data_IF_072982768071
#
_entry.id   IF_072982768071
#
_cell.length_a   1.000
_cell.length_b   1.000
_cell.length_c   1.000
_cell.angle_alpha   90.00
_cell.angle_beta   90.00
_cell.angle_gamma   90.00
#
_symmetry.space_group_name_H-M   'P 1'
#
loop_
_entity.id
_entity.type
_entity.pdbx_description
1 polymer ?
#
# COMPACT_ATOMS: atom_id res chain seq x y z
N UNK A 1 39.09 -24.79 35.17
CA UNK A 1 37.53 -25.13 34.84
C UNK A 1 38.52 -25.76 32.95
N UNK A 2 38.06 -27.11 32.78
CA UNK A 2 38.66 -27.04 31.48
C UNK A 2 38.02 -26.80 30.18
N UNK A 3 38.27 -26.21 29.12
CA UNK A 3 38.01 -25.74 28.10
C UNK A 3 37.02 -26.44 27.23
N UNK A 4 36.56 -27.91 28.11
CA UNK A 4 35.57 -28.90 26.92
C UNK A 4 34.59 -28.44 28.01
N UNK A 5 34.76 -28.07 29.57
CA UNK A 5 33.15 -28.03 29.87
C UNK A 5 32.52 -26.20 29.69
N UNK A 6 33.28 -25.61 29.16
CA UNK A 6 33.07 -24.40 29.13
C UNK A 6 31.88 -24.15 27.48
N UNK A 7 32.48 -25.08 26.13
CA UNK A 7 32.01 -25.47 25.63
C UNK A 7 30.67 -26.27 25.21
N UNK A 8 30.74 -26.93 25.79
CA UNK A 8 29.18 -27.97 25.89
C UNK A 8 28.29 -26.87 26.80
N UNK A 9 28.97 -25.74 27.71
CA UNK A 9 27.87 -24.88 28.38
C UNK A 9 27.44 -24.29 26.97
N UNK A 10 28.44 -23.56 26.46
CA UNK A 10 27.79 -22.64 25.13
C UNK A 10 26.71 -23.49 24.45
N UNK A 11 26.95 -24.51 23.69
CA UNK A 11 26.17 -25.12 22.94
C UNK A 11 24.93 -25.80 23.56
N UNK A 12 24.82 -26.10 24.84
CA UNK A 12 23.41 -26.50 25.13
C UNK A 12 22.83 -24.97 25.65
N UNK A 13 23.34 -24.14 26.00
CA UNK A 13 22.44 -22.28 25.42
C UNK A 13 22.19 -22.06 24.16
N UNK A 14 22.74 -22.38 23.29
CA UNK A 14 22.50 -22.30 22.46
C UNK A 14 21.37 -23.22 21.37
N UNK A 15 21.28 -24.54 22.06
CA UNK A 15 19.97 -25.37 21.73
C UNK A 15 18.91 -24.94 22.19
N UNK A 16 18.96 -24.64 23.64
CA UNK A 16 17.63 -24.18 24.30
C UNK A 16 17.49 -22.86 23.61
N UNK A 17 17.90 -22.11 23.06
CA UNK A 17 17.65 -20.81 22.20
C UNK A 17 16.91 -21.07 20.87
N UNK A 18 17.48 -22.24 20.15
CA UNK A 18 17.23 -22.77 19.34
C UNK A 18 15.75 -22.99 19.29
N UNK A 19 15.86 -24.27 19.95
CA UNK A 19 14.37 -24.92 20.64
C UNK A 19 13.36 -23.90 21.21
N UNK A 20 13.62 -22.66 21.99
CA UNK A 20 12.51 -21.35 22.45
C UNK A 20 12.55 -20.50 21.08
N UNK A 21 13.28 -20.66 20.46
CA UNK A 21 12.99 -19.64 18.97
C UNK A 21 11.96 -20.82 18.24
N UNK A 22 11.73 -21.62 18.08
CA UNK A 22 11.71 -22.82 17.09
C UNK A 22 10.26 -23.26 17.63
N UNK A 23 9.59 -23.34 19.16
CA UNK A 23 8.61 -23.62 20.06
C UNK A 23 7.83 -22.10 19.82
N UNK A 24 8.84 -21.39 20.00
CA UNK A 24 7.65 -19.96 19.92
C UNK A 24 7.40 -19.57 18.71
N UNK A 25 8.33 -20.06 17.49
CA UNK A 25 7.84 -19.64 15.80
C UNK A 25 6.98 -20.89 15.73
N UNK A 26 6.42 -22.18 16.07
CA UNK A 26 5.25 -23.13 16.22
C UNK A 26 4.13 -22.68 16.78
N UNK A 27 4.44 -22.52 18.19
CA UNK A 27 3.17 -22.06 18.48
C UNK A 27 2.54 -20.96 17.92
N UNK A 28 2.87 -19.83 17.08
CA UNK A 28 2.59 -18.69 16.32
C UNK A 28 2.10 -18.87 14.84
N UNK A 29 2.57 -20.73 14.12
CA UNK A 29 2.05 -20.65 13.09
C UNK A 29 0.57 -21.40 13.08
N UNK A 30 -0.05 -21.98 14.75
CA UNK A 30 -1.34 -22.14 14.35
C UNK A 30 -2.57 -21.48 14.16
N UNK A 31 -2.01 -20.14 14.19
CA UNK A 31 -2.93 -18.80 13.55
C UNK A 31 -2.79 -18.06 12.42
N UNK A 32 -1.77 -18.51 11.70
CA UNK A 32 -1.23 -17.35 10.35
C UNK A 32 -1.57 -18.74 9.22
N UNK A 33 -2.40 -17.92 7.86
CA UNK A 33 -3.01 -18.05 6.93
C UNK A 33 -2.13 -18.88 6.48
N UNK A 34 -2.16 -20.09 5.73
CA UNK A 34 -0.86 -20.27 5.07
C UNK A 34 -0.75 -19.64 2.87
N UNK A 35 0.68 -19.33 2.85
CA UNK A 35 0.32 -18.80 1.43
C UNK A 35 -0.06 -18.98 0.30
N UNK A 36 -1.34 -18.43 0.12
CA UNK A 36 -2.25 -18.29 -1.05
C UNK A 36 -1.28 -19.63 -2.27
N UNK A 37 -1.84 -20.73 -2.21
CA UNK A 37 -1.44 -21.56 -3.42
C UNK A 37 -1.90 -20.60 -4.94
N UNK A 38 -1.13 -20.17 -5.59
CA UNK A 38 -0.76 -19.82 -7.01
C UNK A 38 -1.78 -18.37 -7.83
N UNK A 39 -2.97 -18.61 -6.76
CA UNK A 39 -4.28 -17.46 -7.11
C UNK A 39 -4.65 -16.00 -6.49
N UNK A 40 -4.95 -15.49 -7.88
CA UNK A 40 -5.59 -13.91 -7.88
C UNK A 40 -5.44 -13.32 -6.08
N UNK A 41 -4.94 -12.46 -5.65
CA UNK A 41 -4.74 -11.50 -4.66
C UNK A 41 -6.63 -11.06 -4.28
N UNK A 42 -7.49 -10.62 -5.41
CA UNK A 42 -8.41 -10.28 -5.40
C UNK A 42 -9.30 -11.73 -4.78
N UNK A 43 -9.05 -12.90 -4.47
CA UNK A 43 -9.61 -13.95 -4.14
C UNK A 43 -9.04 -14.09 -2.90
N UNK A 44 -7.79 -14.37 -2.72
CA UNK A 44 -7.09 -13.88 -1.69
C UNK A 44 -7.47 -13.16 -0.33
N UNK A 45 -7.63 -12.06 -0.90
CA UNK A 45 -7.64 -10.69 0.11
C UNK A 45 -9.12 -10.22 0.31
N UNK A 46 -10.15 -10.66 -0.32
CA UNK A 46 -11.90 -10.91 -0.29
C UNK A 46 -12.12 -11.51 1.27
N UNK A 47 -12.62 -10.69 2.10
CA UNK A 47 -13.29 -11.22 3.44
C UNK A 47 -14.63 -11.75 3.17
N UNK A 48 -14.58 -13.24 3.68
CA UNK A 48 -15.86 -13.98 3.25
C UNK A 48 -17.25 -13.33 3.17
N UNK A 49 -17.53 -11.90 3.87
CA UNK A 49 -18.55 -11.09 2.98
C UNK A 49 -18.05 -9.98 2.19
N UNK A 50 -18.47 -10.33 1.11
CA UNK A 50 -18.93 -9.69 -0.26
C UNK A 50 -18.21 -8.45 -0.78
N UNK A 51 -17.47 -7.62 0.17
CA UNK A 51 -17.40 -6.27 -0.47
C UNK A 51 -15.61 -5.94 0.12
N UNK A 52 -15.13 -6.56 1.27
CA UNK A 52 -14.25 -5.78 1.88
C UNK A 52 -12.65 -6.75 1.97
N UNK A 53 -11.83 -5.71 0.45
CA UNK A 53 -10.72 -6.16 0.41
C UNK A 53 -9.64 -6.06 1.81
N UNK A 54 -9.27 -7.00 2.63
CA UNK A 54 -8.64 -6.55 3.05
C UNK A 54 -7.05 -6.74 3.22
N UNK A 55 -6.82 -5.38 2.74
CA UNK A 55 -5.46 -4.57 2.23
C UNK A 55 -6.03 -2.94 2.86
N UNK A 56 -4.61 -3.10 3.90
CA UNK A 56 -4.65 -1.82 4.54
C UNK A 56 -3.62 -0.49 3.80
N UNK A 57 -2.54 -1.42 3.50
CA UNK A 57 -1.79 -0.48 2.99
C UNK A 57 -0.78 -1.77 2.23
N UNK A 58 -0.32 -1.01 0.86
CA UNK A 58 0.99 -1.87 0.31
C UNK A 58 1.48 -0.86 -1.03
N UNK A 59 2.43 -0.90 -1.45
CA UNK A 59 3.63 -0.27 -2.12
C UNK A 59 4.78 -1.27 -2.33
N UNK A 60 5.97 -0.60 -2.87
CA UNK A 60 7.29 -0.67 -2.92
C UNK A 60 8.39 0.26 -2.08
N UNK A 61 9.24 -0.35 -1.50
CA UNK A 61 9.88 0.72 -0.48
C UNK A 61 11.33 0.36 -1.15
N UNK A 62 12.33 1.41 -0.99
CA UNK A 62 13.13 1.57 -1.39
C UNK A 62 14.21 0.53 -1.19
N UNK A 63 14.00 -0.38 -0.49
CA UNK A 63 14.73 -1.71 -0.77
C UNK A 63 14.81 -2.76 -1.72
N UNK A 64 13.11 -2.18 -2.50
CA UNK A 64 12.88 -3.39 -3.69
C UNK A 64 11.90 -4.01 -3.39
N UNK A 65 11.59 -3.61 -1.68
CA UNK A 65 10.32 -5.00 -1.91
C UNK A 65 8.74 -4.31 -1.52
N UNK A 66 8.42 -5.46 -2.03
CA UNK A 66 6.51 -5.29 -1.72
C UNK A 66 6.41 -5.39 -0.30
N UNK A 67 5.67 -4.21 0.14
CA UNK A 67 5.31 -4.36 1.79
C UNK A 67 3.62 -4.13 1.55
N UNK A 68 2.98 -5.25 2.19
CA UNK A 68 1.68 -5.21 2.11
C UNK A 68 1.32 -5.53 4.29
N UNK A 69 0.51 -4.61 4.19
CA UNK A 69 -0.07 -4.71 5.70
C UNK A 69 -1.71 -4.83 5.31
N UNK A 70 -2.38 -5.63 6.09
CA UNK A 70 -3.78 -6.09 6.00
C UNK A 70 -4.65 -5.40 6.77
N UNK A 71 -6.01 -5.33 6.90
CA UNK A 71 -7.00 -4.85 8.15
C UNK A 71 -6.51 -5.81 9.43
N UNK A 72 -6.40 -7.06 9.38
CA UNK A 72 -6.36 -7.91 9.96
C UNK A 72 -4.90 -8.19 10.98
N UNK A 73 -4.17 -6.79 10.87
CA UNK A 73 -2.62 -6.58 11.43
C UNK A 73 -1.94 -7.51 11.03
N UNK A 74 -2.11 -8.51 9.93
CA UNK A 74 -0.40 -8.82 9.17
C UNK A 74 0.20 -7.93 8.29
N UNK A 75 1.49 -8.56 8.15
CA UNK A 75 2.29 -8.11 7.44
C UNK A 75 2.64 -9.14 6.40
N UNK A 76 3.28 -8.52 5.48
CA UNK A 76 3.99 -9.44 4.21
C UNK A 76 5.25 -8.67 3.51
N UNK A 77 6.10 -9.69 3.36
CA UNK A 77 7.15 -8.60 2.81
C UNK A 77 7.92 -9.48 1.67
N UNK A 78 7.44 -9.37 0.51
CA UNK A 78 8.23 -9.76 -0.31
C UNK A 78 8.93 -8.80 -1.48
N UNK A 79 9.44 -10.03 -2.19
CA UNK A 79 10.76 -8.94 -3.30
C UNK A 79 9.87 -8.82 -4.24
N UNK A 80 10.12 -7.21 -4.78
CA UNK A 80 9.62 -6.98 -5.86
C UNK A 80 9.82 -7.41 -7.00
N UNK A 81 10.52 -8.24 -7.57
CA UNK A 81 10.78 -9.49 -8.75
C UNK A 81 9.27 -10.45 -8.94
N UNK A 82 9.18 -10.35 -7.43
CA UNK A 82 8.20 -11.51 -7.16
C UNK A 82 6.74 -10.86 -7.70
N UNK A 83 6.44 -10.11 -8.08
CA UNK A 83 5.26 -9.28 -9.12
C UNK A 83 5.77 -9.57 -10.21
N UNK A 84 5.01 -10.71 -11.02
CA UNK A 84 4.99 -11.69 -12.20
C UNK A 84 4.31 -10.23 -12.95
N UNK A 85 5.01 -9.40 -13.45
CA UNK A 85 4.81 -8.58 -14.21
C UNK A 85 4.04 -8.22 -15.75
N UNK A 86 4.59 -9.75 -15.87
CA UNK A 86 4.28 -10.42 -17.40
C UNK A 86 2.71 -10.85 -17.70
N UNK A 87 2.25 -11.63 -16.49
CA UNK A 87 0.93 -12.25 -16.34
C UNK A 87 0.38 -11.11 -15.28
N UNK A 88 1.02 -9.86 -14.97
CA UNK A 88 -0.11 -9.30 -13.79
C UNK A 88 -0.74 -9.86 -12.75
N UNK A 89 0.26 -10.89 -11.90
CA UNK A 89 -0.16 -11.47 -10.47
C UNK A 89 0.99 -10.83 -9.93
N UNK A 90 0.31 -10.99 -8.66
CA UNK A 90 1.17 -10.87 -7.33
C UNK A 90 1.21 -11.46 -6.54
N UNK A 91 2.08 -12.84 -6.58
CA UNK A 91 2.53 -13.57 -5.58
C UNK A 91 3.11 -13.12 -4.56
N UNK A 92 2.04 -13.68 -2.90
CA UNK A 92 2.70 -13.83 -1.78
C UNK A 92 3.20 -14.54 -1.69
N UNK A 93 4.57 -15.41 -1.74
CA UNK A 93 5.27 -16.37 -1.62
C UNK A 93 6.21 -16.32 -0.26
N UNK A 94 6.20 -14.78 0.34
CA UNK A 94 5.98 -14.89 1.95
C UNK A 94 4.87 -15.27 2.87
N UNK A 95 5.11 -16.00 4.07
CA UNK A 95 4.23 -16.20 5.47
C UNK A 95 4.30 -14.71 5.33
N UNK A 96 2.94 -14.82 5.82
CA UNK A 96 2.62 -13.16 6.82
C UNK A 96 2.82 -12.95 8.16
N UNK A 97 3.45 -12.40 8.69
CA UNK A 97 4.02 -12.08 9.87
C UNK A 97 2.97 -10.89 10.96
N UNK A 98 2.43 -11.61 12.26
CA UNK A 98 1.94 -10.19 12.83
C UNK A 98 2.67 -8.86 12.78
N UNK A 99 1.72 -7.95 12.79
CA UNK A 99 1.82 -6.43 12.43
C UNK A 99 2.82 -6.54 13.62
N UNK A 100 2.50 -6.97 15.09
CA UNK A 100 2.94 -6.28 16.11
C UNK A 100 4.61 -6.63 16.09
N UNK A 101 5.22 -7.93 15.57
CA UNK A 101 6.21 -8.39 15.25
C UNK A 101 7.14 -7.79 14.90
N UNK A 102 6.60 -7.46 13.39
CA UNK A 102 7.52 -6.38 12.52
C UNK A 102 7.93 -5.03 12.99
N UNK A 103 6.72 -4.46 13.33
CA UNK A 103 5.83 -2.80 13.64
C UNK A 103 5.12 -2.86 15.07
N UNK A 104 5.82 -3.07 15.79
CA UNK A 104 5.88 -3.23 17.73
C UNK A 104 5.10 -2.16 17.71
N UNK A 105 5.86 -0.92 17.48
CA UNK A 105 5.40 0.79 17.55
C UNK A 105 4.23 1.07 16.83
N UNK A 106 4.09 0.92 15.50
CA UNK A 106 3.35 1.23 14.63
C UNK A 106 1.78 0.83 14.97
N UNK A 107 2.24 -0.23 15.80
CA UNK A 107 0.54 -0.81 16.49
C UNK A 107 -0.01 -0.37 17.73
N UNK A 108 0.99 0.52 18.11
CA UNK A 108 0.49 1.39 19.00
C UNK A 108 0.12 2.32 18.76
N UNK A 109 0.54 3.02 18.06
CA UNK A 109 -0.08 4.57 17.60
C UNK A 109 -1.11 4.26 16.86
N UNK A 110 -1.37 2.57 15.85
CA UNK A 110 -2.26 2.66 14.65
C UNK A 110 -3.82 2.05 15.91
N UNK A 111 -3.84 1.42 16.85
CA UNK A 111 -4.73 1.17 17.79
C UNK A 111 -5.52 2.03 18.27
N UNK A 112 -5.08 3.35 18.32
CA UNK A 112 -5.69 4.71 18.70
C UNK A 112 -6.76 5.44 17.46
N UNK A 113 -6.01 4.67 16.50
CA UNK A 113 -6.42 5.86 15.09
C UNK A 113 -7.26 4.73 14.73
N UNK A 114 -7.03 3.42 14.24
CA UNK A 114 -7.82 2.32 13.59
C UNK A 114 -9.70 2.47 13.39
N UNK A 115 -10.29 3.23 14.39
CA UNK A 115 -11.63 3.12 15.17
C UNK A 115 -12.34 4.47 14.00
N UNK A 116 -11.62 4.90 13.57
CA UNK A 116 -11.62 6.34 12.85
C UNK A 116 -11.84 6.26 11.42
N UNK A 117 -11.90 7.18 10.65
CA UNK A 117 -11.70 7.58 9.01
C UNK A 117 -10.11 7.55 8.85
N UNK A 118 -9.08 6.69 7.98
CA UNK A 118 -8.35 7.41 7.74
C UNK A 118 -7.69 6.52 6.54
N UNK A 119 -6.39 6.88 6.11
CA UNK A 119 -5.45 6.57 5.01
C UNK A 119 -4.31 5.63 5.64
N UNK A 120 -3.88 5.12 4.98
CA UNK A 120 -2.65 4.71 5.16
C UNK A 120 -1.56 4.05 3.80
N UNK A 121 -0.43 4.50 3.93
CA UNK A 121 0.62 4.24 2.20
C UNK A 121 1.50 4.01 2.54
N UNK A 122 2.69 3.49 2.13
CA UNK A 122 4.18 3.81 1.95
C UNK A 122 4.65 4.63 1.12
N UNK A 123 5.34 5.29 1.82
CA UNK A 123 6.27 6.33 1.12
C UNK A 123 7.78 6.25 1.28
N UNK A 124 8.52 6.42 0.58
CA UNK A 124 10.00 7.21 1.15
C UNK A 124 10.31 8.17 0.86
N UNK A 125 11.79 8.55 1.72
CA UNK A 125 12.63 9.44 0.91
C UNK A 125 13.55 9.24 1.62
N UNK A 126 14.83 10.08 1.15
CA UNK A 126 16.57 9.85 1.15
C UNK A 126 16.90 9.66 2.46
N UNK A 127 15.82 9.73 3.47
CA UNK A 127 16.54 9.83 5.17
C UNK A 127 15.75 8.08 5.28
N UNK A 128 14.49 7.56 5.02
CA UNK A 128 14.03 6.94 5.43
C UNK A 128 12.68 5.93 4.81
N UNK A 129 12.25 5.13 5.09
CA UNK A 129 11.30 4.24 4.75
C UNK A 129 10.11 4.61 5.40
N UNK A 130 8.73 5.06 4.91
CA UNK A 130 8.08 5.41 5.83
C UNK A 130 6.05 4.45 5.71
N UNK A 131 5.58 3.88 7.04
CA UNK A 131 4.50 3.78 7.11
C UNK A 131 3.72 5.11 6.95
N UNK A 132 2.94 5.77 6.26
CA UNK A 132 2.05 7.11 6.38
C UNK A 132 0.88 6.98 6.64
N UNK A 133 0.62 7.52 7.73
CA UNK A 133 -1.12 7.40 8.38
C UNK A 133 -1.72 8.89 8.30
N UNK A 134 -2.89 8.96 7.36
CA UNK A 134 -3.57 10.64 7.24
C UNK A 134 -5.41 10.49 8.47
N UNK A 135 -5.44 11.31 8.83
CA UNK A 135 -6.80 11.37 9.27
C UNK A 135 -7.87 12.39 8.67
N UNK A 136 -9.35 12.37 8.66
CA UNK A 136 -9.95 13.36 8.18
C UNK A 136 -9.71 14.67 9.23
N UNK A 137 -9.33 15.98 8.98
CA UNK A 137 -9.11 17.38 9.42
C UNK A 137 -10.19 17.37 10.95
N UNK A 138 -11.56 16.86 10.83
CA UNK A 138 -12.11 17.06 11.77
C UNK A 138 -12.06 16.03 12.71
N UNK A 139 -11.42 15.21 13.06
CA UNK A 139 -10.85 14.14 13.96
C UNK A 139 -10.34 14.45 15.48
N UNK A 140 -10.42 14.20 16.54
CA UNK A 140 -9.80 14.44 17.54
C UNK A 140 -8.41 13.76 17.91
N UNK A 141 -7.87 12.75 17.06
CA UNK A 141 -6.79 12.12 16.88
C UNK A 141 -5.86 12.72 15.80
N UNK A 142 -4.54 12.91 16.76
CA UNK A 142 -3.63 13.05 15.08
C UNK A 142 -3.08 12.32 14.14
N UNK A 143 -3.38 12.50 13.18
CA UNK A 143 -2.48 11.36 12.07
C UNK A 143 -0.62 10.64 12.56
N UNK A 144 0.04 10.15 11.97
CA UNK A 144 1.40 9.99 12.15
C UNK A 144 1.69 9.72 11.15
N UNK A 145 3.37 9.62 10.99
CA UNK A 145 3.94 8.77 9.67
C UNK A 145 4.89 8.73 10.48
N UNK A 146 5.15 6.77 10.83
CA UNK A 146 6.64 6.21 11.31
C UNK A 146 7.23 5.91 10.36
N UNK A 147 8.15 6.52 10.67
CA UNK A 147 9.87 5.80 10.35
C UNK A 147 10.25 4.57 10.49
N UNK A 148 10.14 3.52 9.68
CA UNK A 148 10.01 2.63 9.57
C UNK A 148 11.64 2.02 10.25
N UNK A 149 12.89 2.88 9.76
CA UNK A 149 14.30 2.61 10.29
C UNK A 149 14.75 3.02 11.33
N UNK A 150 14.03 4.29 11.96
CA UNK A 150 14.14 4.77 13.41
C UNK A 150 13.41 4.57 14.61
N UNK A 151 12.17 3.25 14.05
CA UNK A 151 11.22 2.96 14.73
C UNK A 151 10.79 4.20 15.65
N UNK A 152 10.37 4.92 14.81
CA UNK A 152 9.40 6.19 15.13
C UNK A 152 8.63 7.12 14.64
N UNK A 153 7.64 7.40 15.25
CA UNK A 153 6.29 8.22 14.93
C UNK A 153 6.33 9.88 14.74
N UNK A 154 6.51 10.87 13.64
CA UNK A 154 6.26 12.00 13.18
C UNK A 154 4.85 12.57 13.43
N UNK A 155 4.27 13.61 13.11
CA UNK A 155 2.90 14.34 12.83
C UNK A 155 2.81 14.05 11.78
N UNK A 156 1.64 13.02 11.32
CA UNK A 156 0.85 12.49 9.93
C UNK A 156 0.12 13.75 9.41
N UNK A 157 -0.29 13.30 8.13
CA UNK A 157 -1.26 14.38 7.09
C UNK A 157 -2.82 14.17 7.45
N UNK A 158 -3.60 15.13 7.06
CA UNK A 158 -4.76 15.27 7.28
C UNK A 158 -5.47 15.82 6.06
N UNK A 159 -6.08 14.94 5.46
CA UNK A 159 -7.21 15.19 4.48
C UNK A 159 -8.62 15.77 4.97
N UNK A 160 -9.33 16.23 3.99
CA UNK A 160 -10.37 17.02 3.86
C UNK A 160 -11.68 16.64 2.69
N UNK A 161 -11.26 15.11 1.94
CA UNK A 161 -11.94 14.73 0.63
C UNK A 161 -12.48 13.24 1.39
N UNK A 162 -13.26 13.27 1.64
CA UNK A 162 -13.99 11.92 1.96
C UNK A 162 -13.90 10.60 0.64
N UNK A 163 -13.73 9.80 0.40
CA UNK A 163 -13.75 9.07 -0.57
C UNK A 163 -12.21 9.07 -1.29
N UNK A 164 -11.28 10.03 -0.70
CA UNK A 164 -9.75 9.64 -1.65
C UNK A 164 -9.14 8.20 -0.81
N UNK A 165 -8.59 8.53 -1.76
CA UNK A 165 -7.43 7.12 -1.31
C UNK A 165 -6.04 7.13 -1.90
N UNK A 166 -4.95 7.23 -1.56
CA UNK A 166 -3.91 7.57 -1.17
C UNK A 166 -3.12 6.25 -1.95
N UNK A 167 -2.30 6.38 -2.81
CA UNK A 167 -1.37 4.62 -3.69
C UNK A 167 -0.67 5.41 -3.49
N UNK A 168 0.38 4.49 -3.24
CA UNK A 168 1.64 4.74 -3.00
C UNK A 168 2.93 4.21 -4.28
N UNK A 169 3.78 4.60 -4.49
CA UNK A 169 4.91 4.36 -5.83
C UNK A 169 6.11 4.03 -5.13
N UNK A 170 6.75 3.81 -6.45
CA UNK A 170 7.92 3.60 -6.22
C UNK A 170 8.87 4.48 -6.33
N UNK A 171 8.50 5.79 -6.60
CA UNK A 171 9.72 7.46 -6.37
C UNK A 171 9.60 7.79 -5.44
N UNK A 172 10.50 8.31 -4.40
CA UNK A 172 10.88 8.86 -3.57
C UNK A 172 9.55 10.27 -3.36
N UNK A 173 9.15 10.70 -2.10
CA UNK A 173 8.51 11.73 -1.52
C UNK A 173 7.20 11.34 -3.12
N UNK A 174 6.87 10.89 -3.68
CA UNK A 174 5.35 10.98 -4.80
C UNK A 174 4.61 10.07 -4.23
N UNK A 175 3.37 10.45 -4.53
CA UNK A 175 2.39 9.49 -4.35
C UNK A 175 0.79 9.92 -5.04
N UNK A 176 -0.07 9.23 -5.43
CA UNK A 176 -1.24 9.53 -6.06
C UNK A 176 -2.19 9.43 -5.48
N UNK A 177 -3.15 10.26 -5.68
CA UNK A 177 -4.66 10.02 -4.92
C UNK A 177 -5.28 10.33 -5.92
N UNK A 178 -6.03 9.69 -5.43
CA UNK A 178 -7.50 9.20 -6.43
C UNK A 178 -8.81 8.88 -5.74
N UNK A 179 -9.54 9.88 -6.14
CA UNK A 179 -11.35 10.15 -5.72
C UNK A 179 -12.04 9.83 -6.79
N UNK A 180 -12.90 8.82 -5.99
CA UNK A 180 -14.57 8.30 -6.46
C UNK A 180 -15.47 9.29 -6.19
N UNK A 181 -15.73 9.88 -7.22
CA UNK A 181 -17.08 10.62 -7.45
C UNK A 181 -18.75 9.91 -8.28
N UNK A 182 -19.42 9.76 -7.56
CA UNK A 182 -20.69 9.24 -8.26
C UNK A 182 -20.52 9.42 -9.60
N UNK A 183 -19.99 9.80 -10.56
CA UNK A 183 -20.00 9.92 -11.87
C UNK A 183 -18.55 9.69 -12.91
N UNK A 184 -17.48 10.05 -11.95
CA UNK A 184 -15.94 9.88 -12.54
C UNK A 184 -14.73 9.22 -11.25
N UNK A 185 -14.02 8.50 -11.94
CA UNK A 185 -12.62 8.25 -11.08
C UNK A 185 -11.37 9.31 -11.83
N UNK A 186 -11.31 10.40 -10.54
CA UNK A 186 -10.23 11.26 -10.63
C UNK A 186 -8.95 11.33 -9.47
N UNK A 187 -8.25 11.17 -10.71
CA UNK A 187 -6.72 11.35 -9.98
C UNK A 187 -5.56 12.23 -10.32
N UNK A 188 -4.38 12.93 -9.37
CA UNK A 188 -4.03 13.45 -8.70
C UNK A 188 -2.18 12.95 -7.99
N UNK A 189 -1.53 13.90 -9.17
CA UNK A 189 -0.11 13.59 -8.57
C UNK A 189 0.13 14.40 -7.52
N UNK A 190 1.23 14.09 -6.85
CA UNK A 190 1.78 14.28 -5.32
C UNK A 190 3.29 14.57 -5.02
N UNK A 191 4.31 15.34 -5.40
CA UNK A 191 5.59 15.12 -5.47
C UNK A 191 6.11 16.53 -4.51
N UNK A 192 7.30 15.79 -3.65
CA UNK A 192 7.88 17.20 -2.94
C UNK A 192 9.48 16.80 -2.92
N UNK A 193 10.30 17.43 -3.04
CA UNK A 193 11.82 17.50 -3.24
C UNK A 193 12.10 17.75 -0.97
N UNK A 194 11.42 17.78 -0.60
CA UNK A 194 11.37 17.73 0.74
C UNK A 194 11.41 16.42 1.53
N UNK A 195 12.30 16.46 2.66
CA UNK A 195 11.96 14.72 3.32
C UNK A 195 10.76 15.12 3.78
N UNK A 196 10.27 13.92 4.47
CA UNK A 196 9.24 13.76 4.78
C UNK A 196 8.70 14.57 6.51
N UNK A 197 10.00 14.76 7.00
CA UNK A 197 9.82 15.38 8.59
C UNK A 197 9.54 17.06 7.84
N UNK A 198 9.67 17.49 7.05
CA UNK A 198 9.70 18.77 6.84
C UNK A 198 8.41 19.28 5.96
N UNK A 199 7.50 18.65 5.43
CA UNK A 199 6.74 18.48 4.29
C UNK A 199 5.20 19.08 5.25
N UNK A 200 4.87 19.79 4.53
CA UNK A 200 3.17 19.97 5.15
C UNK A 200 2.20 18.72 5.36
N UNK A 201 1.30 18.57 6.52
CA UNK A 201 0.60 17.74 6.91
C UNK A 201 -0.65 17.76 5.93
N UNK A 202 -0.76 18.16 5.08
CA UNK A 202 -1.82 18.50 4.83
C UNK A 202 -2.01 17.96 3.19
N UNK A 203 -2.64 16.54 2.85
CA UNK A 203 -3.13 16.34 1.65
C UNK A 203 -3.60 17.20 0.79
N UNK A 204 -3.19 17.38 -1.32
CA UNK A 204 -3.86 17.50 -1.53
C UNK A 204 -5.17 17.38 -2.10
N UNK A 205 -6.36 18.33 -1.97
CA UNK A 205 -7.49 17.75 -2.96
C UNK A 205 -7.31 17.80 -4.15
N UNK A 206 -8.05 16.67 -4.79
CA UNK A 206 -8.04 15.64 -5.85
C UNK A 206 -9.26 16.27 -6.79
N UNK A 207 -10.54 17.52 -6.01
CA UNK A 207 -11.16 17.94 -6.96
C UNK A 207 -11.24 18.47 -7.88
N UNK A 208 -9.32 18.55 -8.03
CA UNK A 208 -9.10 19.38 -9.43
C UNK A 208 -7.93 18.11 -10.05
N UNK A 209 -8.09 17.35 -9.93
CA UNK A 209 -7.24 16.16 -10.11
C UNK A 209 -7.78 15.80 -12.25
N UNK A 210 -7.14 15.07 -12.53
CA UNK A 210 -6.94 14.66 -13.95
C UNK A 210 -8.06 13.32 -13.63
N UNK A 211 -9.28 13.39 -14.99
CA UNK A 211 -10.00 12.32 -14.83
C UNK A 211 -9.93 10.93 -15.86
N UNK A 212 -10.14 9.83 -15.50
CA UNK A 212 -9.62 8.84 -16.39
C UNK A 212 -10.97 8.34 -17.08
N UNK A 213 -11.10 8.33 -18.76
CA UNK A 213 -11.87 8.39 -19.10
C UNK A 213 -11.92 7.14 -20.07
N UNK A 214 -12.51 6.27 -20.69
CA UNK A 214 -12.44 5.48 -21.90
C UNK A 214 -12.36 6.07 -23.24
N UNK A 215 -11.98 5.19 -24.27
CA UNK A 215 -11.95 5.73 -25.44
C UNK A 215 -13.42 5.11 -26.20
N UNK A 216 -13.88 5.50 -27.06
CA UNK A 216 -14.88 5.53 -28.19
C UNK A 216 -15.27 3.90 -27.35
N UNK A 217 -14.31 3.07 -27.66
CA UNK A 217 -14.33 2.11 -27.75
C UNK A 217 -15.10 1.33 -26.49
N UNK A 218 -14.48 1.57 -25.76
CA UNK A 218 -14.11 1.22 -23.62
C UNK A 218 -13.09 0.18 -23.85
N UNK A 219 -12.22 0.11 -24.46
CA UNK A 219 -11.49 -0.78 -24.27
C UNK A 219 -9.89 -0.93 -24.04
N UNK A 220 -9.83 0.73 -24.31
CA UNK A 220 -8.62 1.93 -23.39
C UNK A 220 -9.09 2.75 -23.12
N UNK A 221 -8.26 3.09 -22.13
CA UNK A 221 -8.33 4.60 -21.14
C UNK A 221 -7.72 5.89 -21.94
N UNK A 222 -7.96 6.86 -21.61
CA UNK A 222 -6.82 8.16 -21.45
C UNK A 222 -7.20 8.94 -20.33
N UNK A 223 -6.60 9.88 -19.74
CA UNK A 223 -6.37 10.68 -18.96
C UNK A 223 -6.18 12.00 -19.51
N UNK A 224 -7.66 12.32 -18.72
CA UNK A 224 -7.94 13.97 -19.67
C UNK A 224 -7.54 15.36 -18.32
N UNK A 225 -7.01 16.06 -18.30
CA UNK A 225 -6.74 17.22 -17.46
C UNK A 225 -8.11 18.11 -16.97
N UNK A 226 -8.32 18.72 -15.99
CA UNK A 226 -9.38 19.06 -15.41
C UNK A 226 -10.15 20.67 -16.32
N UNK A 227 -8.97 21.51 -16.54
CA UNK A 227 -8.95 22.15 -17.66
C UNK A 227 -9.34 21.85 -18.88
N UNK A 228 -9.49 21.01 -19.17
CA UNK A 228 -10.14 20.34 -20.85
C UNK A 228 -10.88 19.11 -20.22
N UNK A 229 -11.75 19.51 -19.37
CA UNK A 229 -12.84 18.24 -18.94
C UNK A 229 -14.23 18.58 -19.45
N UNK A 230 -14.28 19.60 -20.08
CA UNK A 230 -15.93 19.74 -20.70
C UNK A 230 -16.10 19.20 -21.89
N UNK A 231 -14.54 19.13 -22.83
CA UNK A 231 -14.83 18.25 -24.35
C UNK A 231 -14.11 17.10 -24.62
N UNK A 232 -13.26 16.65 -23.62
CA UNK A 232 -12.68 15.72 -24.11
C UNK A 232 -13.25 14.00 -23.58
N UNK A 233 -13.48 14.18 -22.51
CA UNK A 233 -13.67 13.08 -21.66
C UNK A 233 -15.14 12.72 -21.86
N UNK A 234 -15.73 12.14 -22.99
CA UNK A 234 -17.35 11.89 -22.80
C UNK A 234 -17.74 10.86 -22.08
N UNK A 235 -17.00 9.58 -21.81
CA UNK A 235 -16.96 8.61 -20.86
C UNK A 235 -15.73 8.13 -19.92
N UNK A 236 -16.67 8.98 -18.87
CA UNK A 236 -15.83 8.83 -17.79
C UNK A 236 -15.63 7.27 -17.22
N UNK A 237 -14.73 6.74 -16.61
CA UNK A 237 -14.28 5.61 -15.67
C UNK A 237 -15.34 5.91 -14.21
N UNK A 238 -15.76 4.70 -13.62
CA UNK A 238 -16.10 4.57 -13.14
C UNK A 238 -15.68 3.10 -11.86
N UNK A 239 -14.82 2.78 -12.18
CA UNK A 239 -13.99 1.36 -11.45
C UNK A 239 -13.93 1.69 -9.70
N UNK A 240 -14.70 0.66 -9.28
CA UNK A 240 -14.74 1.08 -7.67
C UNK A 240 -13.38 0.67 -7.01
N UNK A 241 -12.58 1.83 -7.01
CA UNK A 241 -11.28 1.17 -6.16
C UNK A 241 -11.01 1.05 -4.85
N UNK A 242 -10.12 0.09 -4.10
CA UNK A 242 -10.31 0.28 -2.74
C UNK A 242 -9.06 0.64 -2.07
N UNK A 243 -7.79 0.32 -3.09
CA UNK A 243 -6.50 0.93 -3.11
C UNK A 243 -5.25 0.70 -4.57
N UNK A 244 -4.32 0.37 -3.72
CA UNK A 244 -3.23 0.32 -5.31
C UNK A 244 -1.77 0.82 -4.69
N UNK A 245 -1.21 0.52 -5.72
CA UNK A 245 -0.04 1.37 -5.45
C UNK A 245 0.67 1.35 -7.27
N UNK A 246 1.71 2.00 -7.60
CA UNK A 246 2.82 2.30 -9.03
C UNK A 246 3.84 1.43 -8.48
N UNK A 247 4.10 0.53 -9.31
CA UNK A 247 5.46 -0.26 -9.34
C UNK A 247 5.85 -0.64 -11.33
N UNK A 248 6.86 -0.60 -11.30
CA UNK A 248 7.43 -0.44 -12.78
C UNK A 248 6.80 0.16 -14.03
N UNK A 249 6.56 1.32 -13.60
CA UNK A 249 6.09 2.18 -14.38
C UNK A 249 4.41 1.81 -15.09
N UNK A 250 3.62 1.11 -13.81
CA UNK A 250 2.66 1.14 -13.90
C UNK A 250 1.68 1.24 -12.67
N UNK A 251 0.17 1.71 -12.90
CA UNK A 251 -0.93 1.39 -11.66
C UNK A 251 -1.12 0.39 -11.87
N UNK A 252 -1.07 -0.40 -10.52
CA UNK A 252 -2.46 -1.87 -9.94
C UNK A 252 -3.22 -1.08 -9.20
N UNK A 253 -4.81 -1.20 -9.33
CA UNK A 253 -5.34 -0.60 -8.86
C UNK A 253 -6.37 -1.33 -8.58
N UNK A 254 -6.55 -2.09 -7.12
CA UNK A 254 -7.75 -3.17 -6.89
C UNK A 254 -8.49 -2.52 -6.40
N UNK A 255 -9.46 -2.73 -7.25
CA UNK A 255 -10.81 -2.59 -6.95
C UNK A 255 -12.17 -3.86 -5.86
N UNK A 256 -12.91 -4.00 -5.74
CA UNK A 256 -13.83 -4.90 -5.30
C UNK A 256 -13.75 -6.01 -5.78
N UNK A 257 -13.42 -6.50 -7.39
CA UNK A 257 -13.48 -7.56 -8.29
C UNK A 257 -12.34 -8.12 -9.21
N UNK A 258 -11.71 -6.75 -9.36
CA UNK A 258 -10.91 -6.68 -9.98
C UNK A 258 -9.42 -5.73 -9.93
N UNK A 259 -8.74 -6.27 -10.32
CA UNK A 259 -7.19 -5.38 -10.64
C UNK A 259 -7.05 -4.98 -11.46
N UNK A 260 -7.29 -3.35 -11.65
CA UNK A 260 -7.04 -2.28 -13.32
C UNK A 260 -5.61 -2.20 -13.08
N UNK A 261 -4.70 -2.65 -14.60
CA UNK A 261 -3.81 -2.40 -14.87
C UNK A 261 -3.42 -1.91 -16.04
N UNK A 262 -2.89 -0.49 -15.80
CA UNK A 262 -2.31 0.38 -16.74
C UNK A 262 -1.04 0.90 -16.86
N UNK A 263 -0.42 1.59 -18.14
CA UNK A 263 1.28 2.14 -17.63
C UNK A 263 0.22 3.60 -17.19
N UNK A 264 1.57 3.90 -15.98
CA UNK A 264 1.95 5.12 -15.38
C UNK A 264 1.77 6.26 -16.23
N UNK A 265 2.65 6.03 -17.72
CA UNK A 265 2.68 6.85 -19.03
C UNK A 265 1.06 7.93 -19.17
N UNK A 266 0.10 6.82 -19.24
CA UNK A 266 -1.49 7.26 -18.82
C UNK A 266 -1.39 8.83 -18.54
N UNK A 267 -1.18 8.99 -16.91
CA UNK A 267 -1.42 10.08 -16.68
C UNK A 267 0.10 11.30 -16.70
N UNK A 268 1.04 10.65 -17.33
CA UNK A 268 1.70 11.96 -18.18
C UNK A 268 1.88 12.45 -19.03
N UNK A 269 1.26 11.30 -20.17
CA UNK A 269 1.02 12.09 -21.58
C UNK A 269 -0.37 12.36 -21.64
N UNK A 270 -1.39 12.88 -21.05
CA UNK A 270 -2.58 13.47 -21.03
C UNK A 270 -3.44 13.08 -22.33
N UNK A 271 -4.39 12.66 -22.71
CA UNK A 271 -5.16 12.74 -24.09
C UNK A 271 -4.79 11.46 -25.00
N UNK A 272 -3.41 10.48 -24.82
CA UNK A 272 -2.90 9.25 -25.54
C UNK A 272 -3.65 8.46 -25.11
N UNK A 273 -3.88 7.23 -25.78
CA UNK A 273 -4.80 6.22 -25.58
C UNK A 273 -4.13 5.23 -25.02
N UNK A 274 -3.91 4.47 -24.00
CA UNK A 274 -3.68 3.43 -23.47
C UNK A 274 -4.20 2.45 -23.62
N UNK A 275 -3.38 0.84 -23.21
CA UNK A 275 -4.94 -0.08 -22.99
C UNK A 275 -4.50 -0.58 -21.19
N UNK A 276 -5.23 -0.88 -21.09
CA UNK A 276 -5.47 -1.55 -19.69
C UNK A 276 -5.88 -2.78 -19.72
N UNK A 277 -5.89 -3.55 -18.10
CA UNK A 277 -6.24 -4.67 -18.38
C UNK A 277 -7.12 -4.78 -17.23
N UNK A 278 -7.91 -5.54 -16.87
CA UNK A 278 -8.88 -6.23 -15.68
C UNK A 278 -8.71 -7.98 -15.49
N UNK A 279 -8.06 -7.47 -14.24
CA UNK A 279 -7.46 -9.11 -14.14
C UNK A 279 -8.23 -9.51 -12.53
#
# INVERSE_FOLDING_TARGET
>A
MSKWTLNIGICLMWMIVIETWIVMTQRTDQYLPEPYAKDTICQSFQQNSGSNLNILAIGITRDGYLRLITKNNLSYVVPAYALDTINKKLHLISWPQPLSLQYSQFIQFYEAIKKFNFQVWFMFDQESDWICVATDYTQTQGAFNYDIKLRSAIKGWNYSEADSIVISTSQPCLLYAIHQQTTSLRIRRWHSKKPIRQISTKLLKTSYGSIICFDESGNNITIVRNEDESSYCIKPVQWPILTGFVANGSFYLFGHSYVYVFEENAYNNPRKIYPFQQI
#
